data_IF_813520727622
#
_entry.id   IF_813520727622
#
_cell.length_a   1.000
_cell.length_b   1.000
_cell.length_c   1.000
_cell.angle_alpha   90.00
_cell.angle_beta   90.00
_cell.angle_gamma   90.00
#
_symmetry.space_group_name_H-M   'P 1'
#
loop_
_entity.id
_entity.type
_entity.pdbx_description
1 polymer ?
#
# COMPACT_ATOMS: atom_id res chain seq x y z
N UNK A 1 -0.77 36.96 47.83
CA UNK A 1 -0.18 35.90 47.14
C UNK A 1 -0.88 34.84 46.16
N UNK A 2 -0.67 35.58 45.64
CA UNK A 2 -1.38 34.63 43.72
C UNK A 2 -0.21 33.70 43.18
N UNK A 3 0.83 33.38 43.96
CA UNK A 3 1.99 33.06 42.53
C UNK A 3 2.09 31.99 42.89
N UNK A 4 1.61 30.74 43.89
CA UNK A 4 2.38 28.97 43.78
C UNK A 4 0.81 28.57 43.46
N UNK A 5 -0.32 28.96 42.64
CA UNK A 5 -1.40 28.43 42.98
C UNK A 5 -1.38 28.29 41.27
N UNK A 6 -1.53 29.22 40.72
CA UNK A 6 -1.80 29.20 39.29
C UNK A 6 -0.68 28.66 38.47
N UNK A 7 0.38 28.81 39.29
CA UNK A 7 2.06 28.16 38.72
C UNK A 7 1.56 26.15 38.44
N UNK A 8 1.08 26.05 39.10
CA UNK A 8 0.82 24.55 39.02
C UNK A 8 -0.30 24.43 37.76
N UNK A 9 -1.34 24.59 37.83
CA UNK A 9 -2.15 24.90 37.01
C UNK A 9 -1.68 25.28 35.80
N UNK A 10 -0.71 26.22 35.84
CA UNK A 10 0.21 27.02 34.55
C UNK A 10 1.24 25.37 34.01
N UNK A 11 1.86 25.08 34.66
CA UNK A 11 2.99 23.77 34.55
C UNK A 11 1.73 22.89 34.20
N UNK A 12 0.42 22.24 34.68
CA UNK A 12 -0.19 21.29 33.96
C UNK A 12 -0.62 21.92 32.70
N UNK A 13 -0.93 23.27 32.22
CA UNK A 13 -1.20 23.35 30.94
C UNK A 13 -0.08 23.21 29.85
N UNK A 14 1.18 23.53 30.70
CA UNK A 14 2.12 23.28 29.40
C UNK A 14 2.44 21.97 29.31
N UNK A 15 2.35 20.84 30.14
CA UNK A 15 2.75 19.40 29.93
C UNK A 15 1.48 18.64 29.19
N UNK A 16 0.47 19.42 28.59
CA UNK A 16 -0.70 19.20 28.45
C UNK A 16 -0.44 19.47 27.16
N UNK A 17 -0.19 20.80 26.69
CA UNK A 17 0.03 21.49 25.14
C UNK A 17 1.40 19.83 25.01
N UNK A 18 2.54 20.17 25.65
CA UNK A 18 2.96 19.29 25.28
C UNK A 18 3.14 18.15 24.96
N UNK A 19 2.29 17.82 25.55
CA UNK A 19 1.71 15.91 25.52
C UNK A 19 0.95 15.79 23.36
N UNK A 20 0.11 16.86 23.53
CA UNK A 20 -0.68 16.63 22.54
C UNK A 20 0.22 17.63 21.37
N UNK A 21 1.58 18.41 21.33
CA UNK A 21 2.55 18.69 20.80
C UNK A 21 3.34 17.30 19.86
N UNK A 22 3.42 16.77 20.98
CA UNK A 22 4.44 15.44 20.94
C UNK A 22 3.46 14.39 19.66
N UNK A 23 2.32 14.32 20.70
CA UNK A 23 1.27 13.30 19.84
C UNK A 23 0.97 13.73 18.27
N UNK A 24 0.79 15.11 18.25
CA UNK A 24 0.86 15.85 16.62
C UNK A 24 1.77 15.36 15.83
N UNK A 25 2.89 15.70 16.41
CA UNK A 25 4.55 15.09 15.78
C UNK A 25 4.67 13.95 15.32
N UNK A 26 4.05 12.73 16.46
CA UNK A 26 4.56 11.43 15.82
C UNK A 26 3.87 11.27 15.14
N UNK A 27 2.40 11.11 15.22
CA UNK A 27 1.28 11.47 13.83
C UNK A 27 1.95 11.78 12.58
N UNK A 28 2.34 12.52 12.62
CA UNK A 28 2.66 13.45 11.52
C UNK A 28 3.79 12.50 10.73
N UNK A 29 4.94 12.08 11.50
CA UNK A 29 5.79 11.47 10.59
C UNK A 29 5.41 10.18 9.82
N UNK A 30 5.47 10.21 8.54
CA UNK A 30 5.32 9.34 7.32
C UNK A 30 5.64 8.56 7.64
N UNK A 31 4.37 7.21 7.73
CA UNK A 31 4.53 5.78 7.95
C UNK A 31 5.72 5.25 6.52
N UNK A 32 6.94 5.45 6.75
CA UNK A 32 7.55 4.57 5.27
C UNK A 32 7.32 3.12 5.47
N UNK A 33 7.21 2.15 4.39
CA UNK A 33 7.15 0.44 4.30
C UNK A 33 7.77 0.67 3.08
N UNK A 34 7.06 -0.59 3.09
CA UNK A 34 7.73 -1.66 1.80
C UNK A 34 6.52 -2.84 1.14
N UNK A 35 7.11 -3.46 -0.10
CA UNK A 35 5.51 -4.13 -0.57
C UNK A 35 6.16 -5.27 0.21
N UNK A 36 7.40 -5.77 0.26
CA UNK A 36 7.57 -7.15 1.45
C UNK A 36 7.07 -6.64 2.76
N UNK A 37 6.78 -5.76 3.15
CA UNK A 37 6.23 -5.72 4.93
C UNK A 37 5.17 -5.75 4.67
N UNK A 38 4.88 -5.47 3.54
CA UNK A 38 3.01 -5.78 3.68
C UNK A 38 2.28 -6.53 3.06
N UNK A 39 3.03 -7.49 2.03
CA UNK A 39 2.55 -8.58 1.35
C UNK A 39 3.59 -10.09 1.33
N UNK A 40 5.11 -9.65 0.91
CA UNK A 40 6.02 -11.18 1.30
C UNK A 40 6.31 -11.13 2.63
N UNK A 41 6.26 -10.46 3.57
CA UNK A 41 6.42 -10.90 5.33
C UNK A 41 5.34 -11.74 5.40
N UNK A 42 3.92 -11.83 4.98
CA UNK A 42 2.75 -12.27 5.13
C UNK A 42 2.19 -13.42 4.65
N UNK A 43 2.89 -14.09 3.29
CA UNK A 43 2.97 -14.68 2.73
C UNK A 43 4.45 -15.69 1.54
N UNK A 44 4.11 -17.11 1.86
CA UNK A 44 5.64 -17.26 1.25
C UNK A 44 5.72 -17.39 -0.12
N UNK A 45 6.44 -17.08 -1.02
CA UNK A 45 6.25 -17.14 -2.82
C UNK A 45 6.03 -18.86 -2.99
N UNK A 46 6.05 -19.95 -2.70
CA UNK A 46 5.88 -21.04 -2.86
C UNK A 46 4.50 -21.32 -2.47
N UNK A 47 3.39 -20.66 -1.81
CA UNK A 47 2.47 -20.67 -0.97
C UNK A 47 1.50 -20.14 -2.49
N UNK A 48 2.03 -19.14 -3.52
CA UNK A 48 1.39 -18.55 -4.61
C UNK A 48 1.22 -19.20 -5.38
N UNK A 49 -0.28 -19.68 -5.63
CA UNK A 49 -0.99 -20.78 -7.02
C UNK A 49 -0.58 -20.04 -8.02
N UNK A 50 -1.43 -18.85 -8.18
CA UNK A 50 -1.61 -17.88 -9.39
C UNK A 50 -1.33 -16.20 -9.26
N UNK A 51 -1.08 -15.22 -9.77
CA UNK A 51 -1.27 -14.13 -10.09
C UNK A 51 -2.30 -13.74 -11.07
N UNK A 52 -3.81 -12.99 -10.62
CA UNK A 52 -4.48 -12.72 -11.95
C UNK A 52 -4.28 -11.10 -12.08
N UNK A 53 -4.20 -11.15 -13.20
CA UNK A 53 -3.33 -9.19 -13.35
C UNK A 53 -4.81 -8.74 -14.62
N UNK A 54 -5.45 -7.92 -14.05
CA UNK A 54 -6.52 -7.30 -15.11
C UNK A 54 -5.86 -5.53 -15.19
N UNK A 55 -6.49 -5.65 -16.64
CA UNK A 55 -5.44 -4.39 -17.19
C UNK A 55 -7.31 -3.28 -17.16
N UNK A 56 -6.89 -1.99 -16.75
CA UNK A 56 -8.43 -1.07 -17.24
C UNK A 56 -7.46 -0.07 -17.84
N UNK A 57 -9.29 -0.13 -18.24
CA UNK A 57 -8.77 1.37 -19.55
C UNK A 57 -8.76 2.32 -18.87
N UNK A 58 -7.90 3.40 -19.31
CA UNK A 58 -7.78 4.93 -18.89
C UNK A 58 -8.82 5.65 -19.35
N UNK A 59 -9.76 5.22 -20.17
CA UNK A 59 -10.87 6.29 -20.48
C UNK A 59 -12.09 5.43 -19.75
N UNK A 60 -12.25 4.95 -19.01
CA UNK A 60 -13.71 4.03 -18.41
C UNK A 60 -13.02 3.20 -17.35
N UNK A 61 -13.83 2.60 -16.53
CA UNK A 61 -13.44 1.54 -15.42
C UNK A 61 -13.72 0.25 -15.91
N UNK A 62 -13.38 0.06 -16.98
CA UNK A 62 -13.54 -1.38 -17.79
C UNK A 62 -12.36 -2.20 -17.72
N UNK A 63 -12.34 -3.37 -17.88
CA UNK A 63 -11.23 -4.27 -17.77
C UNK A 63 -11.21 -3.96 -19.47
N UNK A 64 -10.02 -4.20 -20.15
CA UNK A 64 -9.50 -4.21 -21.61
C UNK A 64 -9.28 -5.23 -21.44
N UNK A 65 -7.95 -5.99 -20.58
CA UNK A 65 -7.53 -7.33 -20.63
C UNK A 65 -7.20 -7.97 -19.51
N UNK A 66 -7.62 -9.08 -19.59
CA UNK A 66 -6.75 -9.77 -18.51
C UNK A 66 -6.15 -11.39 -18.60
N UNK A 67 -5.05 -11.30 -17.68
CA UNK A 67 -3.47 -12.26 -18.04
C UNK A 67 -3.58 -13.82 -16.80
N UNK A 68 -3.21 -14.46 -16.72
CA UNK A 68 -3.25 -15.18 -15.11
C UNK A 68 -1.86 -15.48 -15.50
N UNK A 69 -1.35 -15.38 -14.42
CA UNK A 69 0.26 -15.84 -14.44
C UNK A 69 0.65 -16.77 -13.26
N UNK A 70 1.11 -17.80 -13.87
CA UNK A 70 1.39 -19.08 -13.15
C UNK A 70 3.10 -19.22 -13.32
N UNK A 71 3.34 -20.26 -12.47
CA UNK A 71 4.74 -20.83 -12.16
C UNK A 71 5.48 -19.65 -12.15
N UNK A 72 6.83 -20.32 -12.83
CA UNK A 72 8.31 -19.12 -13.08
C UNK A 72 7.87 -17.73 -13.25
N UNK A 73 6.35 -17.70 -13.49
CA UNK A 73 6.81 -15.70 -13.94
C UNK A 73 6.24 -15.57 -12.24
N UNK A 74 5.56 -16.11 -11.58
CA UNK A 74 5.14 -15.29 -10.41
C UNK A 74 6.42 -15.08 -9.75
N UNK A 75 7.51 -15.52 -9.69
CA UNK A 75 9.19 -15.14 -9.16
C UNK A 75 9.20 -13.83 -10.00
N UNK A 76 9.04 -13.55 -11.00
CA UNK A 76 9.77 -12.18 -11.48
C UNK A 76 8.77 -11.25 -11.09
N UNK A 77 7.47 -11.61 -11.16
CA UNK A 77 6.79 -10.33 -10.71
C UNK A 77 6.77 -10.38 -9.61
N UNK A 78 6.93 -11.12 -8.58
CA UNK A 78 7.28 -10.74 -6.97
C UNK A 78 8.43 -9.99 -7.20
N UNK A 79 9.28 -10.55 -7.58
CA UNK A 79 11.15 -10.21 -7.52
C UNK A 79 10.81 -8.54 -7.84
N UNK A 80 10.46 -7.79 -8.92
CA UNK A 80 10.17 -6.82 -9.16
C UNK A 80 9.45 -5.85 -8.27
N UNK A 81 8.09 -6.74 -7.81
CA UNK A 81 7.15 -5.80 -6.64
C UNK A 81 8.02 -5.44 -5.40
N UNK A 82 9.02 -6.49 -5.33
CA UNK A 82 10.16 -6.43 -3.44
C UNK A 82 10.54 -5.30 -3.27
N UNK A 83 10.97 -4.58 -4.38
CA UNK A 83 12.04 -3.04 -4.41
C UNK A 83 11.00 -2.14 -4.43
N UNK A 84 9.67 -2.63 -4.31
CA UNK A 84 8.58 -1.26 -4.60
C UNK A 84 9.02 -0.91 -2.83
N UNK A 85 9.23 0.55 -2.90
CA UNK A 85 9.00 1.33 -1.09
C UNK A 85 7.74 2.21 -1.21
N UNK A 86 7.18 2.97 -0.18
CA UNK A 86 5.87 3.02 -0.10
C UNK A 86 5.41 3.93 1.19
N UNK A 87 4.81 4.88 1.16
CA UNK A 87 4.67 5.89 2.42
C UNK A 87 2.95 5.49 2.65
N UNK A 88 2.45 5.30 3.45
CA UNK A 88 0.96 5.36 3.64
C UNK A 88 0.86 6.53 4.27
N UNK A 89 -0.54 6.52 3.06
CA UNK A 89 -1.82 8.09 3.06
C UNK A 89 -2.95 7.81 3.42
N UNK A 90 -3.69 8.54 3.82
CA UNK A 90 -4.91 8.58 4.54
C UNK A 90 -5.93 7.85 3.55
N UNK A 91 -5.99 8.17 2.53
CA UNK A 91 -6.38 7.57 1.21
C UNK A 91 -5.64 7.98 -0.26
N UNK A 92 -5.66 7.13 -1.37
CA UNK A 92 -5.49 7.21 -2.37
C UNK A 92 -6.30 8.23 -3.06
N UNK A 93 -6.09 9.99 -3.56
CA UNK A 93 -7.28 10.59 -4.45
C UNK A 93 -7.85 9.94 -5.26
N UNK A 94 -9.12 10.12 -5.23
CA UNK A 94 -9.75 8.86 -5.98
C UNK A 94 -9.92 9.42 -7.61
N UNK A 95 -9.01 10.16 -8.18
CA UNK A 95 -8.76 10.55 -10.01
C UNK A 95 -7.22 9.87 -10.12
N UNK A 96 -7.44 9.19 -9.93
CA UNK A 96 -6.71 8.42 -11.56
C UNK A 96 -7.39 6.97 -11.61
N UNK A 97 -7.41 6.51 -12.99
CA UNK A 97 -8.33 5.78 -13.33
C UNK A 97 -6.97 4.59 -12.82
N UNK A 98 -7.92 3.31 -12.29
CA UNK A 98 -7.13 2.64 -11.57
C UNK A 98 -6.39 1.72 -13.20
N UNK A 99 -5.25 1.08 -13.28
CA UNK A 99 -4.63 0.79 -14.12
C UNK A 99 -4.45 -0.39 -14.44
N UNK A 100 -4.00 -0.94 -13.15
CA UNK A 100 -3.94 -2.37 -12.95
C UNK A 100 -4.37 -2.83 -11.84
N UNK A 101 -4.98 -4.00 -11.52
CA UNK A 101 -5.12 -5.08 -10.45
C UNK A 101 -4.48 -6.62 -10.65
N UNK A 102 -3.85 -6.76 -9.44
CA UNK A 102 -3.41 -8.05 -9.21
C UNK A 102 -4.41 -8.22 -8.26
N UNK A 103 -4.92 -9.72 -8.03
CA UNK A 103 -5.14 -10.62 -7.55
C UNK A 103 -3.94 -11.93 -7.22
N UNK A 104 -3.19 -11.91 -5.66
CA UNK A 104 -2.25 -12.94 -5.59
C UNK A 104 -3.58 -14.15 -5.00
N UNK A 105 -3.19 -15.36 -5.51
CA UNK A 105 -4.19 -16.56 -5.13
C UNK A 105 -3.66 -17.34 -4.32
N UNK A 106 -4.07 -17.95 -3.41
CA UNK A 106 -3.05 -19.23 -2.79
C UNK A 106 -4.10 -20.61 -3.42
N UNK A 107 -3.76 -21.31 -3.20
CA UNK A 107 -4.58 -22.66 -3.55
C UNK A 107 -5.78 -23.21 -2.83
N UNK A 108 -5.84 -21.95 -1.74
CA UNK A 108 -7.28 -21.87 -0.99
C UNK A 108 -8.16 -20.70 -1.42
N UNK A 109 -7.48 -19.51 -1.58
CA UNK A 109 -8.24 -18.52 -1.83
C UNK A 109 -7.64 -17.33 -2.31
N UNK A 110 -8.37 -16.20 -2.82
CA UNK A 110 -7.43 -14.74 -2.60
C UNK A 110 -6.70 -14.79 -1.55
N UNK A 111 -5.71 -13.84 -1.36
CA UNK A 111 -4.40 -13.50 -0.04
C UNK A 111 -4.51 -12.57 -0.36
N UNK A 112 -4.74 -11.37 -1.46
CA UNK A 112 -4.23 -10.41 -1.60
C UNK A 112 -4.89 -9.43 -2.68
N UNK A 113 -5.35 -8.27 -2.64
CA UNK A 113 -6.16 -7.45 -3.68
C UNK A 113 -4.71 -6.24 -4.11
N UNK A 114 -4.40 -5.98 -4.74
CA UNK A 114 -3.58 -5.15 -4.99
C UNK A 114 -3.63 -4.17 -5.95
N UNK A 115 -4.58 -2.51 -6.02
CA UNK A 115 -4.48 -1.41 -7.21
C UNK A 115 -3.58 -0.97 -7.65
N UNK A 116 -3.01 -0.81 -8.77
CA UNK A 116 -2.30 0.29 -8.77
C UNK A 116 -3.22 1.48 -9.60
N UNK A 117 -2.39 2.56 -9.04
CA UNK A 117 -3.05 4.05 -9.70
C UNK A 117 -1.79 4.51 -10.71
N UNK A 118 -2.07 4.34 -11.43
CA UNK A 118 -1.04 4.83 -12.29
C UNK A 118 0.51 4.73 -11.90
N UNK A 119 1.51 5.43 -11.62
CA UNK A 119 2.75 4.88 -11.35
C UNK A 119 2.67 5.61 -10.19
N UNK A 120 1.77 5.80 -9.15
CA UNK A 120 1.92 7.07 -8.37
C UNK A 120 1.71 6.14 -6.92
N UNK A 121 -0.08 5.45 -7.11
CA UNK A 121 -0.08 5.21 -5.78
C UNK A 121 -0.39 3.80 -5.83
N UNK A 122 -0.94 2.99 -4.87
CA UNK A 122 -1.00 1.79 -4.58
C UNK A 122 -2.26 1.41 -3.45
N UNK A 123 -3.38 0.58 -4.05
CA UNK A 123 -3.77 0.27 -2.36
C UNK A 123 -3.66 -1.61 -2.04
N UNK A 124 -3.76 -2.14 -0.71
CA UNK A 124 -3.20 -3.89 -0.91
C UNK A 124 -4.14 -4.14 0.09
N UNK A 125 -5.19 -4.73 -0.29
CA UNK A 125 -5.87 -5.46 0.43
C UNK A 125 -5.53 -6.97 1.26
N UNK A 126 -5.35 -7.20 1.79
CA UNK A 126 -5.34 -8.26 2.96
C UNK A 126 -6.24 -8.99 3.31
N UNK A 127 -6.68 -10.28 2.36
CA UNK A 127 -7.68 -10.67 2.73
C UNK A 127 -7.79 -11.54 3.92
N UNK A 128 -6.83 -11.82 4.59
CA UNK A 128 -6.48 -12.63 5.84
C UNK A 128 -6.91 -11.53 6.92
N UNK A 129 -6.61 -10.19 6.98
CA UNK A 129 -6.86 -9.43 7.87
C UNK A 129 -7.88 -8.70 7.69
N UNK A 130 -8.01 -8.45 6.61
CA UNK A 130 -9.64 -7.88 6.10
C UNK A 130 -9.41 -6.02 6.07
N UNK A 131 -8.46 -5.71 5.96
CA UNK A 131 -7.45 -4.45 5.94
C UNK A 131 -7.25 -4.11 4.46
N UNK A 132 -7.61 -2.62 4.47
CA UNK A 132 -7.44 -2.36 3.32
C UNK A 132 -6.31 -1.19 3.38
N UNK A 133 -4.78 -1.22 2.68
CA UNK A 133 -4.04 0.04 2.84
C UNK A 133 -4.03 0.99 1.76
N UNK A 134 -3.95 2.76 1.81
CA UNK A 134 -3.39 3.52 0.62
C UNK A 134 -1.92 3.49 0.83
N UNK A 135 -1.26 3.74 -0.19
CA UNK A 135 0.25 4.12 0.34
C UNK A 135 0.69 4.56 -1.31
N UNK A 136 1.20 5.83 -1.15
CA UNK A 136 2.16 6.47 -2.46
C UNK A 136 3.21 6.14 -2.11
N UNK A 137 3.82 5.58 -3.73
CA UNK A 137 5.07 4.95 -4.18
C UNK A 137 6.21 5.94 -4.17
N UNK A 138 7.17 5.58 -3.53
CA UNK A 138 8.40 6.26 -2.82
C UNK A 138 9.24 6.33 -3.74
N UNK A 139 9.54 4.53 -4.26
CA UNK A 139 10.54 4.31 -4.68
C UNK A 139 10.45 4.38 -6.33
N UNK A 140 11.60 4.52 -7.39
CA UNK A 140 11.22 4.29 -8.74
C UNK A 140 11.00 3.25 -9.46
N UNK A 141 9.80 3.41 -9.71
CA UNK A 141 8.79 2.18 -10.03
C UNK A 141 8.67 2.04 -11.21
N UNK A 142 9.03 0.78 -12.00
CA UNK A 142 8.65 1.29 -13.36
C UNK A 142 7.91 -0.02 -13.88
N UNK A 143 6.52 0.35 -14.08
CA UNK A 143 5.79 -0.47 -14.27
C UNK A 143 5.66 -1.11 -15.92
N UNK A 144 6.49 -0.64 -16.78
CA UNK A 144 6.67 -1.37 -17.77
C UNK A 144 7.05 -2.88 -18.02
N UNK A 145 7.17 -3.19 -16.39
CA UNK A 145 7.01 -5.03 -16.06
C UNK A 145 5.98 -5.51 -16.03
N UNK A 146 4.62 -5.15 -15.76
CA UNK A 146 3.80 -5.28 -15.64
C UNK A 146 2.90 -5.28 -17.44
N UNK A 147 2.92 -4.26 -17.79
CA UNK A 147 2.81 -3.91 -19.28
C UNK A 147 3.47 -5.14 -20.36
N UNK A 148 4.48 -5.19 -20.20
CA UNK A 148 5.30 -6.67 -21.20
C UNK A 148 4.49 -7.91 -21.03
N UNK A 149 3.89 -8.29 -19.62
CA UNK A 149 3.03 -9.64 -19.60
C UNK A 149 1.61 -9.68 -20.55
N UNK A 150 1.41 -8.00 -20.98
CA UNK A 150 0.07 -8.12 -21.92
C UNK A 150 0.53 -7.84 -23.47
N UNK A 151 2.25 -8.32 -23.72
CA UNK A 151 2.46 -8.03 -25.06
C UNK A 151 2.80 -9.22 -26.08
N UNK A 152 2.23 -10.43 -25.34
CA UNK A 152 2.20 -12.00 -25.53
C UNK A 152 1.13 -12.10 -26.18
#
# INVERSE_FOLDING_TARGET
>A
MLKKKYTKYTLLLIVVLFAVGIMWFFNSIPQNTSFNDLVLNHIKVSEIASIDILKFSRESSNVEEEIKVEDDNIGKIISDFSTIKLRKVSSVDVNPYRTYQLSIRTNQDNRFKINLYEEDYMEIYDAKKKELGSYKIISDYNVETIQTLFQK
#
